data_IF_747380874090
#
_entry.id   IF_747380874090
#
_cell.length_a   1.000
_cell.length_b   1.000
_cell.length_c   1.000
_cell.angle_alpha   90.00
_cell.angle_beta   90.00
_cell.angle_gamma   90.00
#
_symmetry.space_group_name_H-M   'P 1'
#
loop_
_entity.id
_entity.type
_entity.pdbx_description
1 polymer ?
#
# COMPACT_ATOMS: atom_id res chain seq x y z
N UNK A 1 27.49 -21.61 -27.69
CA UNK A 1 26.61 -22.29 -27.91
C UNK A 1 25.97 -22.69 -26.14
N UNK A 2 26.32 -21.67 -25.61
CA UNK A 2 25.90 -21.75 -24.10
C UNK A 2 25.10 -20.91 -23.15
N UNK A 3 25.08 -20.38 -21.97
CA UNK A 3 24.72 -18.77 -21.46
C UNK A 3 25.86 -17.50 -22.05
N UNK A 4 25.23 -16.62 -22.51
CA UNK A 4 26.05 -15.66 -23.16
C UNK A 4 25.64 -14.55 -22.67
N UNK A 5 26.05 -13.10 -22.35
CA UNK A 5 25.96 -11.79 -22.31
C UNK A 5 25.19 -11.33 -23.33
N UNK A 6 24.01 -11.05 -23.29
CA UNK A 6 23.43 -9.80 -24.25
C UNK A 6 23.43 -8.50 -24.29
N UNK A 7 24.23 -8.45 -25.65
CA UNK A 7 24.59 -7.45 -25.87
C UNK A 7 23.30 -5.98 -25.21
N UNK A 8 24.58 -5.29 -25.02
CA UNK A 8 23.56 -3.77 -24.69
C UNK A 8 22.95 -4.05 -23.34
N UNK A 9 22.66 -5.73 -22.63
CA UNK A 9 21.99 -5.73 -21.47
C UNK A 9 23.31 -6.32 -20.57
N UNK A 10 22.89 -5.93 -19.20
CA UNK A 10 23.69 -6.64 -17.84
C UNK A 10 23.63 -8.05 -17.43
N UNK A 11 22.49 -8.72 -18.09
CA UNK A 11 22.08 -10.30 -17.56
C UNK A 11 22.87 -11.66 -19.29
N UNK A 12 22.56 -12.28 -18.53
CA UNK A 12 23.11 -13.61 -19.16
C UNK A 12 21.77 -14.42 -19.84
N UNK A 13 22.09 -14.78 -20.78
CA UNK A 13 20.63 -15.71 -21.72
C UNK A 13 21.06 -16.54 -22.29
N UNK A 14 20.76 -18.05 -22.32
CA UNK A 14 21.08 -19.13 -23.00
C UNK A 14 19.73 -19.66 -23.96
N UNK A 15 20.32 -20.24 -24.93
CA UNK A 15 19.23 -20.93 -25.87
C UNK A 15 18.86 -21.81 -25.18
N UNK A 16 19.23 -22.53 -24.73
CA UNK A 16 18.99 -24.54 -23.98
C UNK A 16 18.12 -24.01 -22.26
N UNK A 17 19.15 -23.16 -22.37
CA UNK A 17 19.13 -22.72 -20.33
C UNK A 17 18.51 -21.57 -20.23
N UNK A 18 17.37 -21.39 -19.12
CA UNK A 18 16.39 -20.65 -18.79
C UNK A 18 17.43 -19.59 -17.48
N UNK A 19 17.85 -18.79 -17.80
CA UNK A 19 18.70 -18.17 -16.31
C UNK A 19 17.71 -16.96 -15.83
N UNK A 20 17.03 -17.53 -15.33
CA UNK A 20 15.63 -17.37 -13.88
C UNK A 20 16.48 -16.64 -12.52
N UNK A 21 17.17 -15.05 -12.65
CA UNK A 21 17.36 -14.30 -11.64
C UNK A 21 16.47 -14.01 -10.87
N UNK A 22 16.70 -14.28 -9.00
CA UNK A 22 16.02 -14.41 -8.19
C UNK A 22 16.03 -12.80 -8.11
N UNK A 23 17.02 -12.12 -8.15
CA UNK A 23 16.86 -10.45 -8.14
C UNK A 23 16.09 -9.93 -8.36
N UNK A 24 15.83 -10.48 -9.86
CA UNK A 24 14.91 -9.49 -10.63
C UNK A 24 13.78 -9.87 -10.06
N UNK A 25 13.10 -10.69 -9.80
CA UNK A 25 11.84 -11.13 -8.53
C UNK A 25 11.56 -10.03 -7.55
N UNK A 26 13.02 -10.06 -7.01
CA UNK A 26 13.15 -9.41 -5.72
C UNK A 26 12.97 -7.98 -5.76
N UNK A 27 13.32 -7.34 -6.97
CA UNK A 27 12.96 -5.86 -7.69
C UNK A 27 10.95 -5.80 -7.45
N UNK A 28 10.63 -7.00 -8.76
CA UNK A 28 9.45 -6.54 -9.30
C UNK A 28 8.20 -6.74 -8.38
N UNK A 29 8.39 -7.98 -8.00
CA UNK A 29 7.06 -9.15 -7.36
C UNK A 29 7.69 -9.36 -5.59
N UNK A 30 8.56 -9.12 -4.97
CA UNK A 30 8.69 -9.42 -3.56
C UNK A 30 7.88 -8.74 -2.89
N UNK A 31 7.74 -7.44 -3.01
CA UNK A 31 6.80 -6.20 -2.23
C UNK A 31 7.42 -6.13 -1.04
N UNK A 32 9.13 -6.10 -0.91
CA UNK A 32 9.63 -5.80 0.11
C UNK A 32 10.37 -4.44 -0.33
N UNK A 33 10.54 -3.33 0.71
CA UNK A 33 10.97 -2.01 0.66
C UNK A 33 12.81 -2.16 0.35
N UNK A 34 13.30 -0.96 -0.61
CA UNK A 34 14.31 -0.82 -1.41
C UNK A 34 15.67 -1.67 -0.32
N UNK A 35 15.22 -1.32 0.80
CA UNK A 35 16.79 -1.55 1.99
C UNK A 35 16.63 -3.02 2.18
N UNK A 36 15.34 -3.57 1.79
CA UNK A 36 15.67 -5.10 2.28
C UNK A 36 15.48 -6.00 0.86
N UNK A 37 16.38 -5.72 0.06
CA UNK A 37 15.96 -6.80 -0.97
C UNK A 37 17.27 -7.21 -1.34
N UNK A 38 18.46 -7.34 -0.13
CA UNK A 38 19.20 -8.33 -0.37
C UNK A 38 19.18 -9.90 -0.15
N UNK A 39 20.08 -10.64 -0.25
CA UNK A 39 19.84 -12.14 0.08
C UNK A 39 19.27 -12.47 1.91
N UNK A 40 19.87 -11.71 2.03
CA UNK A 40 20.44 -12.28 3.53
C UNK A 40 18.46 -11.53 4.13
N UNK A 41 18.38 -10.72 3.84
CA UNK A 41 17.35 -9.35 4.36
C UNK A 41 15.56 -10.70 3.47
N UNK A 42 15.97 -11.21 2.51
CA UNK A 42 14.75 -11.49 1.50
C UNK A 42 14.46 -12.76 2.22
N UNK A 43 15.81 -13.78 2.51
CA UNK A 43 16.03 -14.95 3.37
C UNK A 43 15.43 -15.25 4.09
N UNK A 44 15.85 -13.88 5.52
CA UNK A 44 14.30 -13.59 6.75
C UNK A 44 12.91 -13.62 6.79
N UNK A 45 12.52 -12.56 5.51
CA UNK A 45 11.16 -11.57 5.39
C UNK A 45 10.58 -13.31 4.91
N UNK A 46 10.95 -13.86 3.63
CA UNK A 46 10.41 -14.64 2.75
C UNK A 46 10.18 -16.33 3.33
N UNK A 47 11.72 -16.88 3.46
CA UNK A 47 12.28 -18.11 4.12
C UNK A 47 12.33 -18.34 5.55
N UNK A 48 11.80 -17.30 6.35
CA UNK A 48 11.79 -17.35 7.52
C UNK A 48 12.65 -18.31 8.64
N UNK A 49 14.25 -18.17 8.51
CA UNK A 49 14.94 -18.35 9.12
C UNK A 49 16.57 -17.31 8.82
N UNK A 50 17.09 -17.14 9.58
CA UNK A 50 18.36 -16.07 9.65
C UNK A 50 19.57 -16.62 8.96
N UNK A 51 20.13 -16.32 7.65
CA UNK A 51 21.41 -17.31 7.15
C UNK A 51 22.55 -17.08 7.52
N UNK A 52 24.00 -17.65 7.64
CA UNK A 52 25.41 -17.54 7.83
C UNK A 52 25.02 -15.91 7.58
N UNK A 53 25.72 -15.27 8.04
CA UNK A 53 26.62 -13.65 7.30
C UNK A 53 28.04 -13.98 7.51
N UNK A 54 28.60 -13.18 6.46
CA UNK A 54 30.39 -13.11 6.44
C UNK A 54 30.40 -11.31 5.91
N UNK A 55 30.97 -10.63 6.55
CA UNK A 55 31.20 -9.19 5.96
C UNK A 55 32.13 -9.86 4.67
N UNK A 56 32.02 -8.81 3.70
CA UNK A 56 32.86 -9.28 2.29
C UNK A 56 34.25 -9.38 2.21
N UNK A 57 34.77 -8.14 3.42
CA UNK A 57 36.00 -7.73 3.73
C UNK A 57 37.16 -8.93 4.28
N UNK A 58 36.05 -10.07 4.80
CA UNK A 58 36.32 -11.08 5.58
C UNK A 58 36.60 -12.46 4.97
N UNK A 59 36.25 -12.25 3.62
CA UNK A 59 36.02 -13.39 2.60
C UNK A 59 37.31 -13.92 2.05
N UNK A 60 38.44 -13.06 1.84
CA UNK A 60 39.68 -13.35 1.15
C UNK A 60 40.61 -13.78 1.95
N UNK A 61 40.57 -13.12 3.48
CA UNK A 61 41.88 -13.65 4.89
C UNK A 61 40.87 -15.12 4.95
N UNK A 62 39.58 -15.63 5.23
CA UNK A 62 38.98 -16.52 5.46
C UNK A 62 39.52 -17.78 4.45
N UNK A 63 39.70 -17.13 3.56
CA UNK A 63 40.35 -18.29 2.15
C UNK A 63 41.13 -19.33 2.27
N UNK A 64 42.15 -18.46 3.55
CA UNK A 64 43.45 -18.85 3.91
C UNK A 64 43.08 -19.53 5.30
N UNK A 65 42.27 -18.59 6.27
CA UNK A 65 42.53 -18.88 7.73
C UNK A 65 41.66 -20.04 8.37
N UNK A 66 40.69 -19.99 7.70
CA UNK A 66 39.26 -20.48 8.39
C UNK A 66 38.02 -20.94 6.43
N UNK A 67 38.82 -21.45 6.35
CA UNK A 67 38.39 -21.90 4.71
C UNK A 67 36.64 -22.96 5.24
N UNK A 68 36.45 -23.68 6.01
CA UNK A 68 35.39 -24.26 6.17
C UNK A 68 34.41 -23.38 6.84
N UNK A 69 34.53 -22.10 7.66
CA UNK A 69 33.47 -20.83 7.60
C UNK A 69 33.38 -20.43 6.20
N UNK A 70 34.09 -20.19 5.19
CA UNK A 70 34.07 -19.43 4.31
C UNK A 70 33.01 -20.42 3.35
N UNK A 71 33.25 -21.69 3.50
CA UNK A 71 32.48 -22.69 2.28
C UNK A 71 31.46 -22.95 3.06
N UNK A 72 30.43 -22.80 4.40
CA UNK A 72 29.53 -22.65 4.85
C UNK A 72 28.55 -21.87 4.75
N UNK A 73 29.62 -20.57 4.36
CA UNK A 73 28.39 -19.03 4.19
C UNK A 73 28.31 -19.39 2.65
N UNK A 74 29.16 -19.74 1.89
CA UNK A 74 28.76 -20.52 0.46
C UNK A 74 27.53 -21.20 -0.29
N UNK A 75 27.56 -22.21 0.82
CA UNK A 75 26.50 -23.27 0.86
C UNK A 75 25.13 -22.74 1.56
N UNK A 76 25.57 -21.66 2.49
CA UNK A 76 24.03 -21.36 2.88
C UNK A 76 23.41 -20.38 2.02
N UNK A 77 24.33 -19.32 1.18
CA UNK A 77 23.75 -18.80 0.37
C UNK A 77 22.85 -19.55 -1.04
N UNK A 78 24.22 -20.37 -1.41
CA UNK A 78 23.34 -21.03 -2.44
C UNK A 78 21.93 -22.05 -2.23
N UNK A 79 21.95 -22.41 -1.33
CA UNK A 79 20.47 -23.11 -0.27
C UNK A 79 19.46 -22.12 -0.07
N UNK A 80 19.66 -20.53 -0.08
CA UNK A 80 18.47 -19.79 0.07
C UNK A 80 18.55 -19.46 -1.42
N UNK A 81 19.24 -19.27 -2.03
CA UNK A 81 18.72 -18.80 -3.48
C UNK A 81 17.69 -19.72 -3.93
N UNK A 82 18.19 -21.35 -3.93
CA UNK A 82 18.13 -22.74 -4.33
C UNK A 82 16.28 -22.65 -3.74
N UNK A 83 15.73 -22.50 -2.69
CA UNK A 83 14.50 -22.14 -2.38
C UNK A 83 13.84 -21.27 -1.81
N UNK A 84 14.19 -20.29 -1.95
CA UNK A 84 13.82 -18.80 -2.40
C UNK A 84 12.90 -18.92 -4.01
N UNK A 85 13.94 -19.62 -5.08
CA UNK A 85 13.44 -20.11 -6.00
C UNK A 85 12.45 -20.86 -6.44
N UNK A 86 12.66 -22.08 -5.94
CA UNK A 86 11.92 -22.87 -5.66
C UNK A 86 10.55 -22.80 -4.71
N UNK A 87 10.05 -22.17 -3.88
CA UNK A 87 8.89 -21.60 -3.37
C UNK A 87 8.69 -20.51 -3.75
N UNK A 88 9.24 -19.34 -4.36
CA UNK A 88 8.06 -18.00 -4.46
C UNK A 88 8.37 -17.58 -6.06
N UNK A 89 9.14 -18.62 -6.79
CA UNK A 89 9.62 -17.77 -8.35
C UNK A 89 9.17 -18.65 -9.44
N UNK A 90 9.42 -19.94 -9.17
CA UNK A 90 9.47 -21.28 -10.14
C UNK A 90 7.93 -21.46 -10.60
N UNK A 91 7.10 -21.55 -9.88
CA UNK A 91 5.35 -21.93 -9.80
C UNK A 91 4.72 -20.55 -10.27
N UNK A 92 5.32 -19.09 -9.99
CA UNK A 92 4.82 -18.04 -10.15
C UNK A 92 5.50 -17.73 -11.58
N UNK A 93 6.44 -17.72 -12.32
CA UNK A 93 7.14 -17.69 -13.19
C UNK A 93 6.95 -17.81 -14.55
N UNK A 94 6.52 -19.76 -14.33
CA UNK A 94 5.59 -20.43 -15.30
C UNK A 94 4.48 -20.54 -15.00
N UNK A 95 3.66 -19.78 -13.97
CA UNK A 95 2.09 -19.59 -14.10
C UNK A 95 1.77 -19.00 -15.25
N UNK A 96 2.81 -17.53 -14.97
CA UNK A 96 2.63 -16.58 -16.06
C UNK A 96 2.69 -16.73 -17.14
N UNK A 97 3.80 -17.36 -17.89
CA UNK A 97 4.04 -17.95 -18.83
C UNK A 97 3.04 -18.66 -19.76
N UNK A 98 2.09 -19.63 -18.71
CA UNK A 98 1.04 -20.36 -19.47
C UNK A 98 -0.15 -19.07 -19.92
N UNK A 99 -0.10 -17.84 -19.23
CA UNK A 99 -0.78 -16.76 -19.85
C UNK A 99 -0.57 -15.67 -21.03
N UNK A 100 0.68 -15.28 -20.93
CA UNK A 100 1.36 -14.52 -21.32
C UNK A 100 2.33 -14.97 -22.13
N UNK A 101 2.31 -14.20 -23.94
CA UNK A 101 3.02 -15.18 -24.30
C UNK A 101 4.86 -14.81 -24.70
N UNK A 102 4.97 -14.65 -23.94
CA UNK A 102 6.71 -14.89 -23.85
C UNK A 102 7.33 -16.01 -22.71
N UNK A 103 8.49 -15.52 -23.28
CA UNK A 103 9.57 -17.12 -22.71
C UNK A 103 9.67 -16.90 -20.49
N UNK A 104 10.16 -17.33 -19.84
CA UNK A 104 9.78 -17.35 -18.80
C UNK A 104 11.29 -16.51 -18.11
N UNK A 105 12.30 -16.44 -19.52
CA UNK A 105 13.76 -14.84 -18.88
C UNK A 105 12.50 -13.77 -18.93
N UNK A 106 11.68 -13.60 -20.16
CA UNK A 106 11.00 -12.49 -20.49
C UNK A 106 10.29 -12.25 -19.50
N UNK A 107 9.65 -12.43 -19.24
CA UNK A 107 8.37 -12.95 -18.05
C UNK A 107 9.26 -12.04 -16.29
N UNK A 108 10.62 -12.71 -16.33
CA UNK A 108 10.94 -12.31 -15.35
C UNK A 108 11.61 -10.82 -15.17
N UNK A 109 12.04 -10.38 -16.40
CA UNK A 109 12.60 -9.30 -16.76
C UNK A 109 11.92 -8.00 -17.03
N UNK A 110 11.02 -8.18 -17.85
CA UNK A 110 10.19 -7.23 -18.85
C UNK A 110 9.39 -6.25 -17.63
N UNK A 111 9.17 -5.41 -17.25
CA UNK A 111 8.43 -4.70 -16.77
C UNK A 111 6.54 -5.18 -16.63
N UNK A 112 5.87 -4.71 -14.92
CA UNK A 112 4.99 -5.29 -15.41
C UNK A 112 3.99 -4.73 -15.99
N UNK A 113 4.02 -3.74 -16.83
CA UNK A 113 3.15 -2.79 -17.76
C UNK A 113 3.72 -3.38 -19.19
N UNK A 114 4.45 -4.05 -19.09
CA UNK A 114 4.66 -4.53 -20.53
C UNK A 114 4.00 -5.90 -20.38
N UNK A 115 4.16 -6.77 -18.90
CA UNK A 115 2.92 -7.50 -19.11
C UNK A 115 1.64 -7.74 -19.84
N UNK A 116 1.14 -6.47 -19.01
CA UNK A 116 0.18 -6.05 -19.11
C UNK A 116 -0.39 -5.63 -20.57
N UNK A 117 0.43 -5.21 -21.51
CA UNK A 117 0.07 -4.62 -22.79
C UNK A 117 -0.14 -6.22 -23.75
N UNK A 118 0.70 -7.40 -23.32
CA UNK A 118 0.71 -8.33 -24.01
C UNK A 118 -0.52 -8.84 -23.24
N UNK A 119 -1.23 -9.21 -22.36
CA UNK A 119 -2.48 -9.59 -22.26
C UNK A 119 -3.51 -8.51 -22.48
N UNK A 120 -3.39 -7.44 -22.81
CA UNK A 120 -4.44 -6.87 -23.92
C UNK A 120 -4.27 -7.07 -25.10
N UNK A 121 -3.14 -7.28 -25.55
CA UNK A 121 -2.83 -7.57 -27.39
C UNK A 121 -3.57 -9.01 -27.48
N UNK A 122 -3.45 -10.09 -26.63
CA UNK A 122 -4.23 -10.81 -27.01
C UNK A 122 -5.26 -11.21 -26.60
N UNK A 123 -6.19 -10.32 -25.57
CA UNK A 123 -7.95 -10.11 -25.54
C UNK A 123 -8.03 -9.26 -26.73
N UNK A 124 -7.52 -8.13 -27.52
CA UNK A 124 -7.81 -7.46 -28.28
C UNK A 124 -8.08 -8.18 -29.42
N UNK A 125 -6.83 -9.18 -30.21
CA UNK A 125 -6.60 -10.30 -31.10
C UNK A 125 -7.93 -10.72 -31.51
N UNK A 126 -8.39 -11.85 -29.69
CA UNK A 126 -9.79 -12.26 -29.84
C UNK A 126 -10.81 -11.64 -29.76
N UNK A 127 -10.90 -10.34 -29.64
CA UNK A 127 -12.07 -9.21 -30.21
C UNK A 127 -12.03 -9.13 -31.39
N UNK A 128 -11.10 -8.83 -32.27
CA UNK A 128 -10.89 -8.88 -33.61
C UNK A 128 -10.61 -6.97 -33.49
N UNK A 129 -9.94 -6.45 -32.31
CA UNK A 129 -9.93 -5.32 -32.48
C UNK A 129 -8.11 -4.57 -33.00
N UNK A 130 -8.15 -3.92 -33.79
CA UNK A 130 -6.66 -3.45 -34.11
C UNK A 130 -6.01 -2.46 -33.10
N UNK A 131 -4.88 -3.16 -32.79
CA UNK A 131 -4.26 -2.47 -31.78
C UNK A 131 -3.99 -1.49 -32.13
N UNK A 132 -3.79 0.03 -31.49
CA UNK A 132 -3.10 1.08 -31.44
C UNK A 132 -1.57 0.84 -31.58
N UNK A 133 -0.96 2.31 -32.42
CA UNK A 133 0.59 2.44 -32.15
C UNK A 133 0.92 2.78 -31.02
N UNK A 134 1.97 2.23 -30.61
CA UNK A 134 3.14 2.56 -29.39
C UNK A 134 2.87 4.40 -28.96
N UNK A 135 2.19 4.49 -27.74
CA UNK A 135 2.40 6.19 -28.02
C UNK A 135 3.49 7.25 -28.02
N UNK A 136 3.04 8.14 -28.60
CA UNK A 136 4.88 9.12 -28.64
C UNK A 136 4.15 10.50 -28.21
N UNK A 137 4.61 10.91 -27.21
CA UNK A 137 4.88 12.06 -26.66
C UNK A 137 4.94 13.36 -27.29
N UNK A 138 4.05 14.35 -27.34
CA UNK A 138 4.77 15.53 -28.33
C UNK A 138 6.13 16.17 -27.74
N UNK A 139 7.10 16.57 -28.68
CA UNK A 139 7.88 17.22 -27.85
C UNK A 139 8.13 18.55 -27.32
N UNK A 140 6.85 18.93 -27.51
CA UNK A 140 6.37 20.34 -26.78
C UNK A 140 4.79 19.93 -26.39
N UNK A 141 4.36 20.60 -25.28
CA UNK A 141 2.74 21.17 -25.17
C UNK A 141 2.19 22.34 -24.13
N UNK A 142 1.53 22.61 -24.73
CA UNK A 142 0.90 23.84 -24.58
C UNK A 142 -0.02 24.09 -23.72
N UNK A 143 -0.15 24.61 -22.60
CA UNK A 143 -1.26 24.69 -22.25
C UNK A 143 -2.71 26.02 -22.73
N UNK A 144 -3.75 25.57 -22.89
CA UNK A 144 -4.35 26.01 -24.06
C UNK A 144 -5.10 27.43 -23.97
N UNK A 145 -4.91 27.60 -22.70
CA UNK A 145 -5.76 28.85 -21.82
C UNK A 145 -4.87 29.87 -21.82
N UNK A 146 -3.52 29.73 -21.44
CA UNK A 146 -2.42 30.31 -20.84
C UNK A 146 -1.52 30.30 -21.70
N UNK A 147 -1.41 29.59 -22.86
CA UNK A 147 -0.81 29.67 -23.79
C UNK A 147 1.20 29.69 -23.24
N UNK A 148 1.29 28.62 -22.14
CA UNK A 148 2.07 28.54 -21.47
C UNK A 148 3.03 27.21 -21.60
N UNK A 149 4.37 26.85 -21.73
CA UNK A 149 4.67 25.21 -21.86
C UNK A 149 4.80 24.99 -20.84
N UNK A 150 4.21 23.74 -21.12
CA UNK A 150 3.89 22.70 -20.03
C UNK A 150 5.28 21.52 -19.84
N UNK A 151 6.25 21.61 -18.57
CA UNK A 151 7.23 20.30 -18.36
C UNK A 151 6.97 19.16 -18.16
N UNK A 152 5.45 19.11 -17.63
CA UNK A 152 5.36 17.83 -17.17
C UNK A 152 3.70 17.76 -16.93
N UNK A 153 2.77 16.95 -17.67
CA UNK A 153 1.43 16.97 -17.43
C UNK A 153 1.55 16.06 -17.11
N UNK A 154 0.15 16.14 -15.49
CA UNK A 154 0.02 14.60 -14.62
C UNK A 154 -1.30 14.93 -14.30
N UNK A 155 -2.32 14.20 -13.52
CA UNK A 155 -3.44 14.20 -12.79
C UNK A 155 -3.04 14.09 -11.37
N UNK A 156 -3.93 14.82 -10.54
CA UNK A 156 -4.31 15.01 -9.15
C UNK A 156 -4.44 13.22 -8.86
N UNK A 157 -3.30 12.34 -7.64
CA UNK A 157 -3.46 11.01 -7.78
C UNK A 157 -4.48 11.00 -6.63
N UNK A 158 -3.73 9.80 -5.88
CA UNK A 158 -4.32 10.08 -4.41
C UNK A 158 -4.28 10.53 -3.49
N UNK A 159 -5.51 11.46 -2.75
CA UNK A 159 -4.91 12.06 -0.95
C UNK A 159 -4.48 11.51 -0.24
N UNK A 160 -3.47 11.43 0.35
CA UNK A 160 -3.16 11.22 1.86
C UNK A 160 -2.80 12.06 3.10
N UNK A 161 -3.53 11.88 4.06
CA UNK A 161 -3.93 12.38 4.88
C UNK A 161 -3.55 12.20 6.67
N UNK A 162 -2.45 12.43 6.84
CA UNK A 162 -2.46 12.49 8.02
C UNK A 162 -2.78 13.13 9.70
N UNK A 163 -3.98 12.73 9.78
CA UNK A 163 -4.77 13.45 11.27
C UNK A 163 -4.63 13.70 12.44
N UNK A 164 -3.89 12.52 12.33
CA UNK A 164 -3.45 12.42 13.86
C UNK A 164 -1.88 11.62 14.12
N UNK A 165 -0.86 11.96 14.94
CA UNK A 165 0.16 11.61 15.07
C UNK A 165 0.34 10.86 17.18
N UNK A 166 0.82 9.91 17.02
CA UNK A 166 0.46 9.52 18.58
C UNK A 166 0.93 7.95 18.56
N UNK A 167 1.06 7.37 20.04
CA UNK A 167 0.70 5.98 20.27
C UNK A 167 -0.85 5.63 20.74
N UNK A 168 -1.24 4.92 19.56
CA UNK A 168 -2.76 4.14 19.93
C UNK A 168 -2.67 2.76 20.31
N UNK A 169 -3.22 2.40 21.30
CA UNK A 169 -2.74 0.79 21.59
C UNK A 169 -4.35 0.61 22.36
N UNK A 170 -4.74 -0.33 22.36
CA UNK A 170 -6.04 -1.08 22.84
C UNK A 170 -6.37 -1.17 24.31
N UNK A 171 -4.55 -1.16 25.29
CA UNK A 171 -4.66 -1.47 26.63
C UNK A 171 -4.58 0.63 26.87
N UNK A 172 -4.55 1.46 25.61
CA UNK A 172 -4.67 3.17 26.60
C UNK A 172 -5.82 3.31 26.30
N UNK A 173 -6.56 4.12 27.57
CA UNK A 173 -8.07 4.50 27.16
C UNK A 173 -8.08 5.95 26.02
N UNK A 174 -8.88 6.02 25.13
CA UNK A 174 -8.58 6.93 24.21
C UNK A 174 -10.15 7.55 24.90
N UNK A 175 -9.95 9.12 24.51
CA UNK A 175 -11.09 9.98 24.44
C UNK A 175 -11.57 10.14 23.19
N UNK A 176 -13.00 9.71 22.63
CA UNK A 176 -13.45 9.21 21.68
C UNK A 176 -14.36 11.02 21.53
N UNK A 177 -14.75 11.75 20.84
CA UNK A 177 -15.86 12.51 20.67
C UNK A 177 -16.92 12.48 19.49
N UNK A 178 -18.26 12.06 20.09
CA UNK A 178 -19.06 11.56 19.32
C UNK A 178 -20.12 11.97 18.90
N UNK A 179 -20.16 12.30 17.63
CA UNK A 179 -21.44 12.86 17.12
C UNK A 179 -22.78 12.16 16.83
N UNK A 180 -24.09 12.60 17.82
CA UNK A 180 -24.80 12.04 17.86
C UNK A 180 -25.49 11.81 16.75
N UNK A 181 -25.55 12.85 15.74
CA UNK A 181 -26.50 13.02 14.78
C UNK A 181 -26.00 11.67 13.60
N UNK A 182 -24.73 11.48 13.66
CA UNK A 182 -24.47 10.46 12.86
C UNK A 182 -24.66 8.92 13.27
N UNK A 183 -24.69 8.84 14.07
CA UNK A 183 -25.65 7.66 15.01
C UNK A 183 -26.76 7.22 14.83
N UNK A 184 -27.55 8.21 14.62
CA UNK A 184 -29.01 8.36 14.15
C UNK A 184 -29.00 8.15 12.52
N UNK A 185 -28.16 8.55 12.02
CA UNK A 185 -28.80 8.01 10.68
C UNK A 185 -27.64 6.66 10.51
N UNK A 186 -26.56 5.97 11.30
CA UNK A 186 -26.44 4.38 11.14
C UNK A 186 -27.25 3.75 11.72
N UNK A 187 -28.60 4.11 12.33
CA UNK A 187 -29.81 3.47 13.11
C UNK A 187 -30.63 3.41 12.00
N UNK A 188 -30.84 4.50 11.37
CA UNK A 188 -32.11 4.60 10.16
C UNK A 188 -31.31 3.70 9.08
N UNK A 189 -30.14 3.61 8.38
CA UNK A 189 -29.90 2.71 7.61
C UNK A 189 -29.47 1.47 8.33
N UNK A 190 -29.54 0.87 9.38
CA UNK A 190 -28.81 -0.02 10.02
C UNK A 190 -29.27 -1.72 9.05
N UNK A 191 -30.83 -1.27 8.97
CA UNK A 191 -31.61 -2.71 8.23
C UNK A 191 -30.82 -2.69 6.93
N UNK A 192 -31.48 -1.55 5.32
CA UNK A 192 -31.05 -1.67 4.74
C UNK A 192 -29.16 -2.12 4.33
N UNK A 193 -28.46 -1.59 5.53
CA UNK A 193 -26.77 -2.11 5.46
C UNK A 193 -26.62 -3.66 5.95
N UNK A 194 -27.30 -4.17 6.61
CA UNK A 194 -27.71 -5.93 6.97
C UNK A 194 -27.90 -6.38 5.47
N UNK A 195 -29.09 -6.22 5.03
CA UNK A 195 -29.77 -6.98 4.06
C UNK A 195 -28.68 -6.60 2.64
N UNK A 196 -28.03 -5.58 2.75
CA UNK A 196 -26.81 -5.80 1.54
C UNK A 196 -25.56 -6.03 2.03
N UNK A 197 -25.14 -6.41 3.03
CA UNK A 197 -23.84 -7.68 3.60
C UNK A 197 -24.87 -9.10 3.47
N UNK A 198 -25.68 -9.39 3.62
CA UNK A 198 -25.98 -10.76 3.46
C UNK A 198 -26.61 -10.87 1.70
N UNK A 199 -26.98 -10.25 1.02
CA UNK A 199 -27.39 -10.44 -0.27
C UNK A 199 -26.13 -9.85 -1.60
N UNK A 200 -25.36 -9.14 -1.53
CA UNK A 200 -24.29 -9.02 -2.00
C UNK A 200 -23.12 -9.05 -2.08
N UNK A 201 -22.73 -8.83 -0.69
CA UNK A 201 -21.44 -9.65 0.30
C UNK A 201 -21.22 -11.04 0.30
N UNK A 202 -22.24 -11.47 1.23
CA UNK A 202 -22.12 -13.15 1.27
C UNK A 202 -22.79 -13.71 0.25
N UNK A 203 -23.83 -13.24 -0.63
CA UNK A 203 -24.33 -13.69 -1.56
C UNK A 203 -25.34 -14.76 -0.80
N UNK A 204 -26.15 -14.19 0.11
CA UNK A 204 -27.11 -15.64 1.15
C UNK A 204 -28.29 -14.74 1.17
N UNK A 205 -29.33 -15.83 1.29
CA UNK A 205 -30.01 -15.27 1.12
C UNK A 205 -31.43 -14.55 2.17
N UNK A 206 -31.63 -13.68 2.90
CA UNK A 206 -32.11 -13.12 3.75
C UNK A 206 -33.20 -14.58 4.56
N UNK A 207 -33.54 -15.34 3.84
CA UNK A 207 -34.77 -16.16 4.12
C UNK A 207 -33.95 -17.71 5.06
N UNK A 208 -32.63 -17.70 4.59
CA UNK A 208 -31.75 -18.45 5.31
C UNK A 208 -30.49 -18.21 6.46
N UNK A 209 -31.10 -16.68 7.26
CA UNK A 209 -30.85 -16.63 8.35
C UNK A 209 -31.77 -16.25 9.50
N UNK A 210 -31.59 -16.78 10.16
CA UNK A 210 -32.41 -17.74 11.92
C UNK A 210 -31.96 -16.48 12.22
N UNK A 211 -31.09 -15.62 12.77
CA UNK A 211 -30.42 -15.09 13.76
C UNK A 211 -30.80 -13.54 13.24
N UNK A 212 -31.35 -13.33 12.13
CA UNK A 212 -31.21 -11.87 11.30
C UNK A 212 -31.74 -10.66 12.66
N UNK A 213 -33.23 -10.84 13.52
CA UNK A 213 -33.67 -10.05 14.16
C UNK A 213 -32.67 -10.00 15.35
N UNK A 214 -32.10 -10.94 16.27
CA UNK A 214 -31.30 -10.83 17.04
C UNK A 214 -30.03 -10.22 16.80
N UNK A 215 -29.56 -9.79 15.92
CA UNK A 215 -28.44 -9.57 15.85
C UNK A 215 -28.51 -7.75 15.29
N UNK A 216 -30.03 -7.80 14.62
CA UNK A 216 -30.19 -6.57 14.41
C UNK A 216 -30.47 -5.55 15.73
N UNK A 217 -30.94 -6.63 16.47
CA UNK A 217 -31.12 -5.97 18.17
C UNK A 217 -30.37 -5.60 18.99
N UNK A 218 -29.43 -6.41 18.89
CA UNK A 218 -27.75 -6.26 19.37
C UNK A 218 -27.17 -5.12 18.69
N UNK A 219 -27.22 -4.47 17.56
CA UNK A 219 -26.32 -3.94 17.08
C UNK A 219 -27.28 -2.49 17.67
N UNK A 220 -28.56 -2.55 17.50
CA UNK A 220 -29.71 -1.33 17.33
C UNK A 220 -29.36 -0.60 19.01
N UNK A 221 -28.79 -1.76 20.05
CA UNK A 221 -28.75 -1.27 21.63
C UNK A 221 -27.70 -0.81 21.74
N UNK A 222 -26.57 -1.59 20.98
CA UNK A 222 -25.28 -1.10 21.04
C UNK A 222 -24.60 0.61 20.79
N UNK A 223 -25.38 0.97 19.56
CA UNK A 223 -25.51 2.07 19.04
C UNK A 223 -26.11 3.20 19.98
N UNK A 224 -27.63 2.64 20.70
CA UNK A 224 -28.10 3.14 21.36
C UNK A 224 -27.69 3.88 22.91
N UNK A 225 -26.76 2.71 23.25
CA UNK A 225 -26.06 2.80 24.46
C UNK A 225 -24.53 3.83 24.14
N UNK A 226 -24.24 3.78 22.84
CA UNK A 226 -23.14 4.92 22.38
C UNK A 226 -23.71 5.88 22.46
N UNK A 227 -24.76 6.47 21.97
CA UNK A 227 -25.85 7.65 21.06
C UNK A 227 -26.40 7.92 22.98
N UNK A 228 -26.14 7.78 24.20
CA UNK A 228 -26.72 7.99 24.99
C UNK A 228 -26.28 9.62 25.75
N UNK A 229 -26.85 10.73 25.57
CA UNK A 229 -26.70 11.89 26.14
C UNK A 229 -25.60 12.48 27.36
N UNK A 230 -26.00 11.38 28.05
CA UNK A 230 -25.74 11.66 29.78
C UNK A 230 -23.97 11.67 29.15
N UNK A 231 -23.17 10.68 28.30
CA UNK A 231 -22.10 10.36 27.96
C UNK A 231 -21.52 11.15 27.04
N UNK A 232 -22.13 11.99 26.12
CA UNK A 232 -22.25 12.90 25.08
C UNK A 232 -21.85 14.19 26.30
N UNK A 233 -22.95 14.83 27.03
CA UNK A 233 -22.87 15.36 28.41
C UNK A 233 -21.54 15.35 29.45
N UNK A 234 -20.97 14.45 29.61
CA UNK A 234 -20.20 13.95 30.06
C UNK A 234 -18.80 14.39 29.66
N UNK A 235 -18.96 14.41 28.04
CA UNK A 235 -18.11 14.64 27.48
C UNK A 235 -17.66 16.47 27.20
N UNK A 236 -18.92 16.78 27.21
CA UNK A 236 -18.78 18.63 26.78
C UNK A 236 -18.61 19.06 27.83
N UNK A 237 -19.16 18.69 29.43
CA UNK A 237 -19.29 19.46 30.43
C UNK A 237 -17.62 19.36 31.21
N UNK A 238 -16.60 18.59 30.77
CA UNK A 238 -15.26 18.69 30.86
C UNK A 238 -14.31 19.66 29.73
N UNK A 239 -15.34 19.76 28.51
CA UNK A 239 -14.68 21.06 27.62
C UNK A 239 -15.12 22.65 28.41
N UNK A 240 -16.30 22.60 28.52
CA UNK A 240 -16.01 23.82 29.79
C UNK A 240 -15.48 24.15 30.80
N UNK A 241 -15.02 23.17 31.60
CA UNK A 241 -14.10 23.24 32.52
C UNK A 241 -12.71 23.27 32.01
N UNK A 242 -12.10 23.35 30.74
CA UNK A 242 -10.92 23.33 30.36
C UNK A 242 -10.93 24.67 29.26
N UNK A 243 -11.81 25.17 28.91
CA UNK A 243 -12.18 26.55 28.34
C UNK A 243 -12.31 27.78 29.25
N UNK A 244 -12.66 27.54 29.98
CA UNK A 244 -12.98 28.68 31.52
C UNK A 244 -12.23 28.29 32.81
N UNK A 245 -11.07 28.36 33.16
CA UNK A 245 -10.50 29.39 33.99
C UNK A 245 -8.83 29.22 33.75
N UNK A 246 -7.73 30.68 34.29
CA UNK A 246 -6.15 30.15 34.42
C UNK A 246 -6.02 29.85 35.84
N UNK A 247 -6.26 28.53 36.71
CA UNK A 247 -5.56 28.16 37.64
C UNK A 247 -4.28 28.52 38.20
N UNK A 248 -3.89 29.04 39.31
CA UNK A 248 -2.68 29.06 39.59
C UNK A 248 -2.52 27.96 39.90
N UNK A 249 -0.90 27.53 39.78
CA UNK A 249 0.05 26.89 40.45
C UNK A 249 -0.24 26.85 41.47
N UNK A 250 -0.73 25.22 41.99
CA UNK A 250 -0.44 24.76 43.55
C UNK A 250 0.43 23.36 43.63
N UNK A 251 1.65 23.44 43.83
CA UNK A 251 2.54 22.58 43.96
C UNK A 251 1.73 21.36 44.52
N UNK A 252 1.66 20.00 43.55
CA UNK A 252 1.63 18.54 43.88
C UNK A 252 2.45 17.72 43.27
N UNK A 253 3.01 17.02 43.65
CA UNK A 253 3.87 15.99 43.36
C UNK A 253 3.37 15.05 42.61
N UNK A 254 4.40 15.13 41.23
CA UNK A 254 3.87 14.36 39.79
C UNK A 254 3.61 12.51 39.82
N UNK A 255 2.27 12.53 40.11
CA UNK A 255 2.10 10.75 39.74
C UNK A 255 2.78 10.79 38.70
N UNK A 256 3.90 9.65 38.60
CA UNK A 256 4.67 9.07 37.71
C UNK A 256 3.57 8.46 36.07
N UNK A 257 2.27 8.05 36.56
CA UNK A 257 2.01 7.49 35.31
C UNK A 257 0.99 8.36 34.20
N UNK A 258 0.94 9.84 34.33
CA UNK A 258 0.24 10.72 33.74
C UNK A 258 1.42 10.99 32.99
N UNK A 259 1.61 10.93 31.48
CA UNK A 259 2.40 11.42 30.01
C UNK A 259 1.08 12.47 29.53
N UNK A 260 1.37 13.84 29.89
CA UNK A 260 1.36 14.85 29.38
C UNK A 260 1.56 15.18 27.84
N UNK A 261 1.06 14.75 27.22
CA UNK A 261 1.13 14.58 25.27
C UNK A 261 0.50 15.78 24.84
N UNK A 262 1.30 16.89 24.97
CA UNK A 262 0.62 18.18 24.17
C UNK A 262 0.63 17.93 22.73
N UNK A 263 -0.80 18.17 22.05
CA UNK A 263 -0.75 18.06 20.65
C UNK A 263 -0.25 19.88 20.12
N UNK A 264 0.61 19.79 19.13
CA UNK A 264 0.88 20.70 18.22
C UNK A 264 -0.01 20.61 17.42
N UNK A 265 -1.34 21.53 17.13
CA UNK A 265 -1.94 21.59 15.87
C UNK A 265 -1.23 22.24 14.89
N UNK A 266 -1.41 21.93 13.80
CA UNK A 266 -0.87 23.18 12.55
C UNK A 266 -1.93 23.54 12.00
N UNK A 267 -2.47 24.44 12.05
CA UNK A 267 -3.40 25.46 11.20
C UNK A 267 -3.17 25.59 9.54
N UNK A 268 -4.03 24.75 8.89
CA UNK A 268 -3.62 24.94 7.14
C UNK A 268 -4.89 25.19 6.96
N UNK A 269 -4.00 26.84 6.56
CA UNK A 269 -5.18 27.80 5.90
C UNK A 269 -5.41 27.06 4.28
N UNK A 270 -6.73 26.33 3.68
CA UNK A 270 -6.81 26.71 2.27
C UNK A 270 -7.22 27.67 2.12
N UNK A 271 -6.70 28.22 1.24
CA UNK A 271 -7.14 29.35 0.38
C UNK A 271 -8.33 28.96 -1.37
N UNK A 272 -9.41 29.03 -0.99
CA UNK A 272 -10.51 28.89 -1.99
C UNK A 272 -11.29 30.15 -2.56
N UNK A 273 -10.94 30.26 -3.73
CA UNK A 273 -10.51 31.41 -4.55
C UNK A 273 -11.81 30.98 -5.60
N UNK A 274 -13.15 30.95 -5.62
CA UNK A 274 -14.12 30.75 -5.99
C UNK A 274 -14.24 31.68 -6.97
N UNK A 275 -14.69 31.29 -8.35
CA UNK A 275 -15.34 31.98 -9.53
C UNK A 275 -16.68 31.19 -9.82
N UNK A 276 -18.00 31.52 -9.52
CA UNK A 276 -19.10 31.00 -9.96
C UNK A 276 -19.76 30.86 -11.30
N UNK A 277 -19.20 29.59 -11.72
CA UNK A 277 -19.97 29.70 -13.05
C UNK A 277 -21.22 28.16 -12.96
N UNK A 278 -22.22 28.19 -13.33
CA UNK A 278 -23.65 27.25 -13.25
C UNK A 278 -23.03 26.50 -14.85
N UNK A 279 -22.69 25.57 -14.84
CA UNK A 279 -22.72 24.37 -15.26
C UNK A 279 -21.70 23.27 -14.79
N UNK A 280 -22.53 22.39 -13.99
CA UNK A 280 -21.85 21.27 -13.22
C UNK A 280 -21.27 20.38 -15.27
N UNK A 281 -19.70 20.83 -15.33
CA UNK A 281 -19.16 19.42 -15.97
C UNK A 281 -17.90 19.24 -14.63
N UNK A 282 -17.99 18.22 -14.51
CA UNK A 282 -16.66 17.74 -13.37
C UNK A 282 -15.67 17.87 -14.18
N UNK A 283 -14.72 18.41 -13.85
CA UNK A 283 -13.70 19.11 -14.18
C UNK A 283 -12.36 18.14 -13.68
N UNK A 284 -11.80 17.51 -14.26
CA UNK A 284 -10.44 16.86 -14.31
C UNK A 284 -9.13 17.97 -13.88
N UNK A 285 -9.43 18.26 -12.06
CA UNK A 285 -8.24 19.25 -11.82
C UNK A 285 -6.79 18.53 -12.42
N UNK A 286 -5.91 18.87 -13.62
CA UNK A 286 -5.25 18.53 -14.26
C UNK A 286 -3.86 19.57 -13.54
N UNK A 287 -2.70 19.20 -12.91
CA UNK A 287 -1.80 19.99 -12.03
C UNK A 287 -0.85 19.92 -13.03
N UNK A 288 -0.06 20.92 -13.55
CA UNK A 288 1.05 20.97 -14.82
C UNK A 288 2.00 22.15 -14.13
N UNK A 289 3.59 21.01 -14.21
CA UNK A 289 3.98 22.73 -13.94
C UNK A 289 4.71 23.65 -15.11
N UNK A 290 4.93 24.78 -15.22
CA UNK A 290 4.99 25.73 -15.84
C UNK A 290 6.37 26.63 -15.88
N UNK A 291 7.24 26.34 -16.95
CA UNK A 291 8.50 27.10 -17.02
C UNK A 291 8.01 28.41 -16.85
N UNK A 292 8.90 29.21 -16.36
CA UNK A 292 8.62 30.89 -16.22
C UNK A 292 9.54 31.65 -17.38
#
# INVERSE_FOLDING_TARGET
SGIQKLQGEDYYAGKWIVHLDCFAWVQRDSYLPCGARGLKAVTRYKLKYDPVELDPEDMTPFAKNRPQELAAYSVSDAVATYYLYMKYIHDFIFALCSIIPYGPDDVLRKGSGTLCESLLMNQAFHANVLFPNKHVDPPLEFHEASNRLIEQSSYEGARVECMRVGVYRADIKERFQLEPSAFQTLLNDLKPTVDFYLVEEEKVKIEDVENYDEVIAEITKTLRDLCCPDKVAAQIGRQTQANSSPTKVTDKEPNPDEYDLRLVEYEVVEGSAGINDKKVKKVKKSSYRVIK
#
